data_IF_147173343034
#
_entry.id   IF_147173343034
#
_cell.length_a   1.000
_cell.length_b   1.000
_cell.length_c   1.000
_cell.angle_alpha   90.00
_cell.angle_beta   90.00
_cell.angle_gamma   90.00
#
_symmetry.space_group_name_H-M   'P 1'
#
loop_
_entity.id
_entity.type
_entity.pdbx_description
1 polymer ?
#
# COMPACT_ATOMS: atom_id res chain seq x y z
N UNK A 1 14.84 -5.01 24.83
CA UNK A 1 15.07 -5.67 23.57
C UNK A 1 13.90 -5.79 22.89
N UNK A 2 13.82 -4.90 21.91
CA UNK A 2 12.38 -5.33 21.08
C UNK A 2 12.55 -5.98 19.75
N UNK A 3 12.99 -7.23 20.15
CA UNK A 3 13.23 -8.18 19.00
C UNK A 3 12.22 -8.21 18.38
N UNK A 4 12.50 -7.47 17.34
CA UNK A 4 11.36 -7.57 16.06
C UNK A 4 11.00 -8.95 15.89
N UNK A 5 9.58 -9.63 16.33
CA UNK A 5 9.52 -11.09 16.02
C UNK A 5 9.83 -11.41 14.41
N UNK A 6 10.75 -12.04 14.54
CA UNK A 6 11.14 -12.52 13.54
C UNK A 6 10.19 -13.42 12.21
N UNK A 7 9.92 -14.43 13.32
CA UNK A 7 8.49 -15.13 12.97
C UNK A 7 7.13 -14.00 12.88
N UNK A 8 7.22 -12.97 12.86
CA UNK A 8 5.98 -12.07 12.56
C UNK A 8 6.10 -11.58 11.31
N UNK A 9 7.47 -11.37 11.15
CA UNK A 9 7.75 -10.86 9.59
C UNK A 9 7.98 -11.58 9.13
N UNK A 10 8.59 -12.77 9.08
CA UNK A 10 7.94 -14.64 8.52
C UNK A 10 6.21 -14.88 8.32
N UNK A 11 5.84 -14.95 9.12
CA UNK A 11 4.43 -14.93 8.78
C UNK A 11 3.79 -14.45 8.01
N UNK A 12 4.00 -13.30 7.88
CA UNK A 12 3.37 -12.08 7.64
C UNK A 12 3.77 -12.38 5.29
N UNK A 13 4.40 -12.52 5.28
CA UNK A 13 5.25 -12.68 3.66
C UNK A 13 4.73 -13.72 3.16
N UNK A 14 4.50 -14.74 3.80
CA UNK A 14 4.70 -16.49 3.28
C UNK A 14 3.07 -16.51 3.25
N UNK A 15 2.63 -15.61 4.06
CA UNK A 15 0.35 -15.86 3.92
C UNK A 15 -0.26 -15.19 2.70
N UNK A 16 0.38 -14.41 2.32
CA UNK A 16 0.24 -13.74 1.11
C UNK A 16 -0.23 -14.85 -0.33
N UNK A 17 0.58 -15.86 0.07
CA UNK A 17 1.15 -16.65 -0.97
C UNK A 17 0.90 -18.26 -0.97
N UNK A 18 0.12 -18.69 0.28
CA UNK A 18 -0.57 -20.01 0.21
C UNK A 18 -1.49 -20.14 -1.24
N UNK A 19 -1.10 -20.68 -1.53
CA UNK A 19 -1.49 -21.42 -2.77
C UNK A 19 -3.18 -22.18 -2.31
N UNK A 20 -4.02 -21.58 -3.20
CA UNK A 20 -5.40 -21.94 -2.78
C UNK A 20 -5.91 -23.35 -2.34
N UNK A 21 -6.95 -23.51 -1.26
CA UNK A 21 -7.85 -24.56 -0.78
C UNK A 21 -6.65 -25.89 -0.42
N UNK A 22 -6.20 -25.65 0.47
CA UNK A 22 -6.83 -27.52 1.33
C UNK A 22 -7.88 -27.79 2.04
N UNK A 23 -9.23 -27.52 1.22
CA UNK A 23 -10.74 -28.01 1.35
C UNK A 23 -10.65 -29.67 1.61
N UNK A 24 -10.33 -29.62 2.82
CA UNK A 24 -10.74 -31.08 3.04
C UNK A 24 -11.15 -31.99 1.88
N UNK A 25 -10.95 -33.35 1.56
CA UNK A 25 -11.81 -34.16 0.38
C UNK A 25 -12.82 -34.05 0.13
N UNK A 26 -13.08 -33.38 -1.07
CA UNK A 26 -13.60 -34.25 -2.38
C UNK A 26 -13.77 -33.48 -3.33
N UNK A 27 -14.16 -33.74 -4.41
CA UNK A 27 -14.24 -33.16 -6.24
C UNK A 27 -12.96 -32.68 -6.35
N UNK A 28 -12.03 -33.17 -7.40
CA UNK A 28 -11.17 -33.02 -8.30
C UNK A 28 -12.23 -32.03 -9.35
N UNK A 29 -11.42 -30.85 -9.58
CA UNK A 29 -11.95 -30.23 -10.61
C UNK A 29 -10.35 -29.43 -10.89
N UNK A 30 -9.67 -30.53 -11.67
CA UNK A 30 -8.63 -30.08 -12.21
C UNK A 30 -8.91 -29.00 -13.66
N UNK A 31 -8.09 -27.34 -13.32
CA UNK A 31 -8.71 -26.96 -14.53
C UNK A 31 -7.27 -25.89 -14.37
N UNK A 32 -6.54 -26.07 -15.22
CA UNK A 32 -5.16 -25.40 -15.74
C UNK A 32 -5.26 -23.95 -15.78
N UNK A 33 -6.44 -23.13 -16.06
CA UNK A 33 -6.77 -21.65 -16.67
C UNK A 33 -6.78 -20.95 -15.25
N UNK A 34 -6.67 -21.38 -14.19
CA UNK A 34 -6.26 -20.49 -12.36
C UNK A 34 -4.94 -20.18 -12.74
N UNK A 35 -4.12 -21.46 -13.12
CA UNK A 35 -2.60 -20.99 -13.31
C UNK A 35 -2.29 -19.15 -14.50
N UNK A 36 -2.94 -19.55 -15.07
CA UNK A 36 -2.56 -18.61 -16.29
C UNK A 36 -3.36 -17.43 -16.47
N UNK A 37 -4.39 -17.29 -15.47
CA UNK A 37 -5.31 -15.49 -16.08
C UNK A 37 -5.17 -15.38 -14.06
N UNK A 38 -4.58 -15.74 -13.21
CA UNK A 38 -4.37 -15.30 -11.98
C UNK A 38 -3.28 -14.59 -11.98
N UNK A 39 -2.02 -14.62 -12.52
CA UNK A 39 -1.04 -13.62 -12.65
C UNK A 39 -1.48 -12.14 -13.65
N UNK A 40 -2.08 -12.53 -14.82
CA UNK A 40 -2.18 -11.08 -15.51
C UNK A 40 -3.62 -10.01 -14.75
N UNK A 41 -4.77 -10.89 -14.11
CA UNK A 41 -5.41 -10.22 -13.16
C UNK A 41 -4.75 -9.93 -11.77
N UNK A 42 -3.48 -10.51 -11.46
CA UNK A 42 -2.36 -9.72 -10.13
C UNK A 42 -1.20 -8.34 -10.55
N UNK A 43 -1.41 -8.37 -12.06
CA UNK A 43 -0.44 -7.23 -12.73
C UNK A 43 -1.23 -5.88 -12.63
N UNK A 44 -2.39 -6.13 -12.16
CA UNK A 44 -3.10 -5.05 -11.90
C UNK A 44 -3.61 -4.10 -10.39
N UNK A 45 -3.08 -5.34 -9.03
CA UNK A 45 -3.07 -5.03 -8.32
C UNK A 45 -2.12 -4.80 -7.10
N UNK A 46 -1.09 -3.56 -7.03
CA UNK A 46 -0.51 -3.95 -5.54
C UNK A 46 -1.17 -3.98 -4.33
N UNK A 47 -1.06 -5.27 -3.75
CA UNK A 47 -2.15 -5.57 -2.58
C UNK A 47 -1.36 -5.10 -1.11
N UNK A 48 -2.19 -5.23 0.09
CA UNK A 48 -1.26 -4.78 1.26
C UNK A 48 -0.65 -6.26 1.85
N UNK A 49 -0.61 -7.64 1.08
CA UNK A 49 0.35 -8.46 0.86
C UNK A 49 1.60 -9.16 0.39
N UNK A 50 1.62 -7.90 -0.73
CA UNK A 50 2.50 -8.06 -1.56
C UNK A 50 3.38 -7.37 -1.01
N UNK A 51 3.73 -6.12 -0.31
CA UNK A 51 4.37 -5.34 0.45
C UNK A 51 4.46 -5.48 2.13
N UNK A 52 5.37 -4.99 2.41
CA UNK A 52 5.59 -4.35 3.74
C UNK A 52 5.90 -2.79 3.76
N UNK A 53 5.65 -2.24 5.18
CA UNK A 53 6.00 -0.80 4.74
C UNK A 53 6.34 -0.18 6.58
N UNK A 54 7.65 0.28 6.46
CA UNK A 54 7.61 1.17 7.78
C UNK A 54 6.33 2.17 8.51
N UNK A 55 6.36 2.36 9.46
CA UNK A 55 5.59 3.43 9.94
C UNK A 55 6.12 4.92 9.34
N UNK A 56 5.43 5.85 9.30
CA UNK A 56 5.91 7.52 8.69
C UNK A 56 7.04 7.95 10.44
N UNK A 57 6.81 7.19 11.38
CA UNK A 57 7.84 7.75 12.21
C UNK A 57 8.91 6.96 12.34
N UNK A 58 8.89 5.50 11.66
CA UNK A 58 10.19 4.59 12.17
C UNK A 58 11.13 4.87 10.68
N UNK A 59 12.25 5.34 11.40
CA UNK A 59 13.22 5.77 11.00
C UNK A 59 14.60 4.96 11.22
N UNK A 60 15.53 5.49 12.60
CA UNK A 60 16.76 4.70 13.37
C UNK A 60 16.53 5.37 14.66
N UNK A 61 15.23 4.84 15.43
CA UNK A 61 15.22 4.84 16.59
C UNK A 61 16.39 3.97 17.35
N UNK A 62 16.75 4.13 18.86
CA UNK A 62 17.35 3.09 19.38
C UNK A 62 16.95 1.64 19.19
N UNK A 63 15.73 1.31 19.61
CA UNK A 63 14.97 0.24 19.95
C UNK A 63 14.58 -0.34 18.55
N UNK A 64 14.94 0.66 17.44
CA UNK A 64 14.85 -0.30 15.69
C UNK A 64 15.94 0.48 14.97
N UNK A 65 16.98 0.02 14.91
CA UNK A 65 18.59 0.75 13.97
C UNK A 65 17.94 0.26 12.60
N UNK A 66 17.88 1.80 11.73
CA UNK A 66 17.70 1.01 10.48
C UNK A 66 18.61 -0.18 9.49
N UNK A 67 19.32 0.07 9.67
CA UNK A 67 20.45 -1.00 8.98
C UNK A 67 20.40 -2.36 9.73
N UNK A 68 19.83 -2.73 11.13
CA UNK A 68 19.55 -3.72 11.32
C UNK A 68 18.29 -4.22 10.83
N UNK A 69 17.04 -3.41 10.71
CA UNK A 69 16.04 -3.97 10.01
C UNK A 69 15.80 -3.69 8.60
N UNK A 70 16.95 -3.28 8.20
CA UNK A 70 16.52 -3.06 6.45
C UNK A 70 17.22 -4.70 6.68
N UNK A 71 18.76 -4.78 6.69
CA UNK A 71 19.16 -6.31 6.84
C UNK A 71 18.31 -7.56 7.32
N UNK A 72 16.92 -7.51 8.53
CA UNK A 72 15.84 -8.57 8.48
C UNK A 72 15.32 -8.65 7.61
N UNK A 73 14.39 -7.63 7.28
CA UNK A 73 13.43 -7.38 6.59
C UNK A 73 14.15 -8.07 4.78
N UNK A 74 15.26 -7.67 4.58
CA UNK A 74 15.53 -8.43 3.65
C UNK A 74 15.57 -10.01 3.56
N UNK A 75 16.19 -10.08 4.69
CA UNK A 75 16.31 -11.91 4.44
C UNK A 75 14.84 -12.53 4.58
N UNK A 76 14.05 -11.89 5.23
CA UNK A 76 12.80 -12.09 5.63
C UNK A 76 11.86 -12.12 3.67
N UNK A 77 12.00 -11.02 3.14
CA UNK A 77 11.76 -10.74 2.01
C UNK A 77 11.85 -11.96 0.90
N UNK A 78 13.29 -12.11 0.96
CA UNK A 78 13.94 -13.05 0.41
C UNK A 78 13.55 -14.88 0.46
N UNK A 79 13.11 -15.03 1.58
CA UNK A 79 12.89 -16.03 2.33
C UNK A 79 11.21 -16.34 2.18
N UNK A 80 10.36 -15.27 1.67
CA UNK A 80 8.97 -15.26 1.30
C UNK A 80 8.95 -15.31 0.11
N UNK A 81 9.66 -14.97 -1.14
CA UNK A 81 10.04 -15.17 -2.16
C UNK A 81 10.43 -16.32 -2.86
N UNK A 82 11.68 -17.16 -2.21
CA UNK A 82 11.45 -18.24 -2.35
C UNK A 82 10.70 -19.17 -1.90
N UNK A 83 10.12 -19.29 -1.06
CA UNK A 83 9.04 -19.94 -0.68
C UNK A 83 7.93 -20.18 -1.64
N UNK A 84 7.42 -19.28 -2.51
CA UNK A 84 6.57 -18.24 -2.62
C UNK A 84 6.48 -18.48 -4.25
N UNK A 85 7.16 -17.90 -4.77
CA UNK A 85 7.61 -17.65 -5.84
C UNK A 85 7.44 -16.56 -6.66
N UNK A 86 6.35 -15.93 -5.89
CA UNK A 86 5.72 -14.78 -5.74
C UNK A 86 6.75 -13.30 -5.38
N UNK A 87 7.04 -12.06 -6.29
CA UNK A 87 7.73 -11.01 -6.18
C UNK A 87 7.20 -10.08 -4.51
N UNK A 88 7.69 -9.80 -3.36
CA UNK A 88 7.76 -9.36 -2.84
C UNK A 88 8.26 -8.25 -2.38
N UNK A 89 8.35 -6.96 -1.73
CA UNK A 89 8.89 -6.04 -0.89
C UNK A 89 8.59 -5.20 0.23
N UNK A 90 9.55 -4.80 0.64
CA UNK A 90 9.01 -3.61 1.76
C UNK A 90 9.81 -2.04 1.53
N UNK A 91 8.67 -1.44 1.72
CA UNK A 91 9.16 -0.06 1.89
C UNK A 91 9.31 0.87 2.91
N UNK A 92 10.73 0.37 2.78
CA UNK A 92 11.64 1.09 3.71
C UNK A 92 11.95 2.46 4.02
N UNK A 93 11.40 2.98 5.39
CA UNK A 93 11.47 4.54 5.45
C UNK A 93 12.83 5.29 5.56
N UNK A 94 13.24 6.10 4.60
CA UNK A 94 14.18 6.51 4.37
C UNK A 94 14.59 7.94 5.15
N UNK A 95 13.36 8.36 5.26
CA UNK A 95 13.18 9.63 6.03
C UNK A 95 14.00 10.81 7.04
N UNK A 96 15.14 11.37 6.33
CA UNK A 96 15.99 12.34 7.11
C UNK A 96 16.48 13.33 6.71
N UNK A 97 17.39 13.70 7.46
CA UNK A 97 18.27 15.16 6.37
C UNK A 97 18.72 14.31 4.84
N UNK A 98 18.49 14.86 4.18
CA UNK A 98 19.22 14.48 2.74
C UNK A 98 20.47 13.96 2.75
N UNK A 99 21.49 13.87 3.53
CA UNK A 99 22.69 12.97 3.35
C UNK A 99 22.60 11.99 4.06
N UNK A 100 22.02 11.96 5.13
CA UNK A 100 21.51 10.87 5.74
C UNK A 100 20.41 10.24 5.07
N UNK A 101 19.46 10.38 4.30
CA UNK A 101 18.33 10.00 3.69
C UNK A 101 18.79 8.98 2.36
N UNK A 102 19.80 9.92 1.91
CA UNK A 102 21.13 8.73 0.36
C UNK A 102 21.83 8.10 1.24
N UNK A 103 22.46 7.95 2.33
CA UNK A 103 23.17 7.12 3.13
C UNK A 103 21.97 5.38 3.08
N UNK A 104 20.48 6.13 3.71
CA UNK A 104 19.96 5.19 3.72
C UNK A 104 18.96 4.39 2.31
N UNK A 105 18.71 5.19 1.59
CA UNK A 105 18.75 4.38 0.17
C UNK A 105 19.25 3.75 -0.06
N UNK A 106 20.95 4.15 -0.30
CA UNK A 106 21.88 3.12 -0.75
C UNK A 106 21.79 1.81 0.04
N UNK A 107 22.08 2.15 1.57
CA UNK A 107 21.64 0.81 2.32
C UNK A 107 20.06 -0.46 1.64
N UNK A 108 19.30 0.48 1.60
CA UNK A 108 18.58 -0.13 0.96
C UNK A 108 18.69 -1.15 -0.48
N UNK A 109 19.01 -0.12 -1.26
CA UNK A 109 19.90 -0.57 -2.78
C UNK A 109 20.67 -1.49 -2.34
N UNK A 110 21.38 -1.47 -1.49
CA UNK A 110 22.14 -2.82 -1.04
C UNK A 110 21.99 -4.25 -0.27
N UNK A 111 20.69 -3.97 0.07
CA UNK A 111 19.80 -4.96 0.87
C UNK A 111 18.81 -5.59 -0.77
N UNK A 112 18.63 -4.81 -1.61
CA UNK A 112 17.78 -5.43 -2.64
C UNK A 112 16.67 -4.87 -2.85
N UNK A 113 16.27 -4.13 -2.15
CA UNK A 113 14.77 -3.17 -1.91
C UNK A 113 14.70 -2.27 -2.90
N UNK A 114 13.56 -2.83 -3.94
CA UNK A 114 13.51 -2.21 -4.94
C UNK A 114 12.64 -0.56 -4.83
N UNK A 115 11.66 -1.01 -3.37
CA UNK A 115 10.95 0.77 -3.22
C UNK A 115 11.90 1.48 -1.92
N UNK A 116 11.79 2.30 -2.01
CA UNK A 116 11.72 2.76 -0.53
C UNK A 116 10.93 3.83 -0.23
N UNK A 117 10.45 4.41 1.18
CA UNK A 117 9.71 5.13 1.74
C UNK A 117 10.21 6.90 2.06
N UNK A 118 9.45 7.85 1.83
CA UNK A 118 9.93 9.02 1.86
C UNK A 118 8.10 9.69 2.67
N UNK A 119 8.67 10.40 3.59
CA UNK A 119 7.70 11.45 4.36
C UNK A 119 7.99 12.80 3.37
N UNK A 120 7.30 12.86 2.06
CA UNK A 120 7.32 14.21 1.38
C UNK A 120 7.28 15.35 1.92
N UNK A 121 6.10 15.78 2.61
CA UNK A 121 5.96 17.08 3.51
C UNK A 121 7.03 17.56 4.45
N UNK A 122 7.40 16.14 5.27
CA UNK A 122 8.64 16.84 6.47
C UNK A 122 9.59 16.64 6.04
N UNK A 123 9.92 15.69 4.55
CA UNK A 123 11.40 15.55 4.08
C UNK A 123 11.24 17.22 3.36
N UNK A 124 10.35 18.10 2.75
CA UNK A 124 10.46 18.81 2.12
C UNK A 124 10.82 18.62 0.93
N UNK A 125 10.42 19.64 -0.37
CA UNK A 125 10.86 19.50 -1.92
C UNK A 125 11.90 19.20 -2.23
N UNK A 126 12.67 20.10 -2.06
CA UNK A 126 14.44 20.16 -2.08
C UNK A 126 15.28 18.42 -1.98
N UNK A 127 14.31 17.91 -0.79
CA UNK A 127 15.20 16.77 0.11
C UNK A 127 14.22 15.31 -0.88
N UNK A 128 13.34 15.92 -1.18
CA UNK A 128 12.65 14.80 -1.93
C UNK A 128 13.27 14.91 -3.69
N UNK A 129 13.11 15.55 -4.17
CA UNK A 129 14.01 16.07 -5.39
C UNK A 129 15.00 14.89 -5.57
N UNK A 130 16.14 15.53 -3.64
CA UNK A 130 17.55 15.10 -4.23
C UNK A 130 17.37 13.54 -4.14
N UNK A 131 16.48 12.91 -3.51
CA UNK A 131 16.13 11.69 -3.35
C UNK A 131 15.37 10.93 -4.71
N UNK A 132 15.03 11.75 -4.74
CA UNK A 132 14.29 10.97 -6.67
C UNK A 132 15.42 11.12 -7.77
N UNK A 133 16.46 11.90 -8.06
CA UNK A 133 17.20 11.95 -8.70
C UNK A 133 18.22 10.35 -8.14
N UNK A 134 18.71 10.55 -6.99
CA UNK A 134 19.39 9.52 -6.25
C UNK A 134 18.54 7.96 -7.31
N UNK A 135 17.10 7.59 -6.78
CA UNK A 135 16.52 6.93 -6.94
C UNK A 135 16.20 6.29 -8.46
N UNK A 136 16.28 7.25 -9.62
CA UNK A 136 16.33 7.15 -10.64
C UNK A 136 17.38 6.50 -11.06
N UNK A 137 18.76 7.18 -10.56
CA UNK A 137 19.93 5.88 -11.13
C UNK A 137 20.05 4.55 -10.32
N UNK A 138 19.66 4.57 -9.23
CA UNK A 138 19.78 3.83 -8.49
C UNK A 138 18.50 2.11 -9.48
N UNK A 139 17.64 3.04 -9.67
CA UNK A 139 16.18 1.77 -9.84
C UNK A 139 15.44 1.38 -8.66
N UNK A 140 15.39 2.35 -8.54
CA UNK A 140 14.71 2.17 -6.80
C UNK A 140 13.04 2.94 -6.59
N UNK A 141 11.89 2.71 -6.59
CA UNK A 141 10.68 3.36 -6.62
C UNK A 141 10.32 4.03 -5.25
N UNK A 142 9.75 5.51 -5.57
CA UNK A 142 9.84 5.72 -4.03
C UNK A 142 8.14 5.86 -3.58
N UNK A 143 8.05 5.36 -2.54
CA UNK A 143 6.44 5.84 -1.78
C UNK A 143 6.50 7.02 -0.79
N UNK A 144 5.54 7.57 -1.39
CA UNK A 144 5.64 8.84 -0.94
C UNK A 144 4.52 9.22 -0.16
N UNK A 145 4.26 8.88 1.45
CA UNK A 145 3.80 9.13 2.58
C UNK A 145 3.90 10.46 2.77
N UNK A 146 2.46 11.09 2.97
CA UNK A 146 2.13 12.46 3.10
C UNK A 146 1.70 13.06 4.61
N UNK A 147 2.67 12.36 5.75
CA UNK A 147 2.61 12.51 7.21
C UNK A 147 2.59 14.47 7.18
N UNK A 148 1.91 14.81 8.18
CA UNK A 148 2.34 16.43 8.49
C UNK A 148 1.23 17.35 7.14
N UNK A 149 0.48 16.77 5.99
CA UNK A 149 -0.40 17.59 5.12
C UNK A 149 -1.37 18.05 5.68
N UNK A 150 -2.18 17.01 6.53
CA UNK A 150 -3.39 17.65 7.31
C UNK A 150 -3.40 19.39 8.10
N UNK A 151 -1.93 19.60 8.13
CA UNK A 151 -2.06 20.68 8.93
C UNK A 151 -2.73 21.98 8.32
N UNK A 152 -2.08 21.85 6.69
CA UNK A 152 -2.60 22.58 5.79
C UNK A 152 -3.04 22.62 5.19
N UNK A 153 -3.90 20.74 4.66
CA UNK A 153 -4.72 20.75 3.79
C UNK A 153 -6.07 20.31 4.26
N UNK A 154 -6.55 20.50 4.92
CA UNK A 154 -7.47 20.23 6.03
C UNK A 154 -8.22 21.05 5.87
N UNK A 155 -8.62 22.26 5.84
CA UNK A 155 -9.24 23.67 6.24
C UNK A 155 -9.35 23.94 4.75
N UNK A 156 -10.78 23.88 4.25
CA UNK A 156 -11.20 24.06 3.15
C UNK A 156 -11.36 25.87 2.83
N UNK A 157 -11.40 26.28 3.97
CA UNK A 157 -10.96 28.02 3.89
C UNK A 157 -9.41 28.53 3.67
N UNK A 158 -8.66 27.79 4.06
CA UNK A 158 -7.28 28.63 4.32
C UNK A 158 -5.91 27.58 4.19
N UNK A 159 -5.01 27.36 3.45
CA UNK A 159 -3.89 26.84 3.15
C UNK A 159 -4.03 25.86 1.64
N UNK A 160 -3.41 24.72 1.77
CA UNK A 160 -2.94 24.12 0.11
C UNK A 160 -3.84 22.97 0.13
N UNK A 161 -4.38 22.98 -1.13
CA UNK A 161 -5.24 21.63 -1.30
C UNK A 161 -3.77 20.15 -1.31
N UNK A 162 -4.74 19.17 -0.68
CA UNK A 162 -3.80 17.92 -1.09
C UNK A 162 -3.32 17.92 -2.80
N UNK A 163 -4.78 18.33 -2.91
CA UNK A 163 -4.28 18.00 -5.26
C UNK A 163 -3.40 18.70 -5.57
N UNK A 164 -3.03 20.06 -4.75
CA UNK A 164 -1.76 20.66 -4.80
C UNK A 164 -0.77 19.90 -5.18
N UNK A 165 0.02 19.27 -3.71
CA UNK A 165 0.61 18.36 -3.28
C UNK A 165 1.03 17.53 -3.50
N UNK A 166 -0.43 16.41 -4.46
CA UNK A 166 -0.40 15.38 -5.60
C UNK A 166 0.61 15.46 -6.79
N UNK A 167 -0.43 16.92 -7.29
CA UNK A 167 0.43 17.22 -8.42
C UNK A 167 2.05 17.39 -8.38
N UNK A 168 2.59 18.33 -7.34
CA UNK A 168 4.19 18.60 -7.35
C UNK A 168 4.53 17.00 -6.99
N UNK A 169 4.36 16.28 -6.13
CA UNK A 169 4.92 15.04 -6.20
C UNK A 169 4.82 14.33 -7.32
N UNK A 170 3.48 14.03 -8.54
CA UNK A 170 3.38 13.26 -9.49
C UNK A 170 4.73 14.13 -10.40
N UNK A 171 5.21 15.66 -10.44
CA UNK A 171 5.92 16.52 -11.24
C UNK A 171 7.32 15.34 -10.88
N UNK A 172 7.77 15.97 -9.49
CA UNK A 172 8.82 15.15 -8.71
C UNK A 172 9.38 13.89 -9.73
N UNK A 173 8.37 13.17 -9.38
CA UNK A 173 8.24 11.96 -9.95
C UNK A 173 8.17 11.05 -8.85
N UNK A 174 7.74 10.92 -8.16
CA UNK A 174 7.28 9.31 -6.79
C UNK A 174 6.46 8.57 -7.89
N UNK A 175 6.88 7.49 -7.04
CA UNK A 175 6.13 6.25 -7.97
C UNK A 175 4.43 5.88 -7.78
N UNK A 176 4.53 6.38 -6.30
CA UNK A 176 3.29 6.14 -5.45
C UNK A 176 2.78 7.16 -4.17
N UNK A 177 1.63 7.33 -3.65
CA UNK A 177 1.20 8.52 -2.89
C UNK A 177 -0.19 8.13 -2.37
N UNK A 178 -0.17 8.36 -1.19
CA UNK A 178 -1.38 8.46 -0.23
C UNK A 178 -2.02 9.50 -0.66
N UNK A 179 -3.47 8.90 -0.51
CA UNK A 179 -4.45 9.75 -0.96
C UNK A 179 -5.39 9.85 -0.46
N UNK A 180 -5.19 9.15 0.95
CA UNK A 180 -6.42 9.07 1.76
C UNK A 180 -7.18 7.64 1.61
N UNK A 181 -8.86 7.63 2.06
CA UNK A 181 -9.55 6.55 2.46
C UNK A 181 -10.89 7.46 1.87
N UNK A 182 -11.83 6.68 0.91
CA UNK A 182 -13.32 7.15 0.70
C UNK A 182 -13.84 6.53 1.93
N UNK A 183 -13.48 5.36 2.25
CA UNK A 183 -14.35 5.17 4.13
C UNK A 183 -13.01 4.81 4.68
N UNK A 184 -12.66 5.73 6.05
CA UNK A 184 -11.75 5.18 7.18
C UNK A 184 -11.60 6.52 7.79
N UNK A 185 -10.31 6.36 8.83
CA UNK A 185 -10.38 6.87 9.50
C UNK A 185 -10.01 8.79 9.68
N UNK A 186 -9.72 8.47 8.59
CA UNK A 186 -8.79 10.08 8.25
C UNK A 186 -9.80 10.84 7.07
N UNK A 187 -9.84 12.18 7.86
CA UNK A 187 -10.89 13.23 7.35
C UNK A 187 -10.25 13.52 5.63
N UNK A 188 -11.56 13.10 4.43
CA UNK A 188 -11.37 13.56 3.15
C UNK A 188 -12.33 12.72 2.66
N UNK A 189 -13.30 14.14 1.72
CA UNK A 189 -14.93 13.80 0.69
C UNK A 189 -14.21 12.48 0.03
N UNK A 190 -15.60 11.78 -0.19
CA UNK A 190 -15.42 11.07 -1.38
C UNK A 190 -14.94 11.72 -2.50
N UNK A 191 -15.34 12.70 -2.88
CA UNK A 191 -14.73 13.16 -4.65
C UNK A 191 -13.66 13.81 -4.14
N UNK A 192 -13.04 14.76 -3.07
CA UNK A 192 -11.48 14.65 -2.97
C UNK A 192 -10.75 13.83 -3.47
N UNK A 193 -11.15 12.53 -2.77
CA UNK A 193 -9.85 11.01 -3.02
C UNK A 193 -10.66 10.57 -4.10
N UNK A 194 -11.74 10.46 -4.87
CA UNK A 194 -11.79 9.92 -6.14
C UNK A 194 -10.99 11.10 -7.28
N UNK A 195 -11.10 12.53 -7.05
CA UNK A 195 -9.88 13.42 -8.07
C UNK A 195 -8.29 12.65 -7.69
N UNK A 196 -8.65 13.29 -6.62
CA UNK A 196 -6.75 12.47 -6.68
C UNK A 196 -6.15 11.36 -6.71
N UNK A 197 -7.01 10.50 -7.19
CA UNK A 197 -7.00 9.21 -7.67
C UNK A 197 -6.69 9.15 -9.77
N UNK A 198 -7.89 9.99 -9.80
CA UNK A 198 -8.23 10.60 -11.20
C UNK A 198 -6.84 11.02 -11.46
N UNK A 199 -6.16 12.25 -10.94
CA UNK A 199 -5.20 13.06 -10.74
C UNK A 199 -3.62 12.62 -11.56
N UNK A 200 -3.84 11.01 -10.30
CA UNK A 200 -2.33 10.45 -10.37
C UNK A 200 -2.41 9.75 -11.19
N UNK A 201 -3.76 9.16 -11.69
CA UNK A 201 -3.71 8.09 -13.10
C UNK A 201 -3.91 8.58 -14.36
N UNK A 202 -4.72 9.45 -14.52
CA UNK A 202 -4.78 9.87 -15.88
C UNK A 202 -3.67 10.76 -17.22
N UNK A 203 -3.54 10.61 -18.01
CA UNK A 203 -2.95 11.72 -18.74
C UNK A 203 -3.23 13.10 -18.60
N UNK A 204 -4.22 12.98 -18.77
CA UNK A 204 -5.81 14.63 -19.47
C UNK A 204 -6.27 14.49 -18.33
N UNK A 205 -6.74 16.16 -18.09
CA UNK A 205 -7.70 16.12 -16.96
C UNK A 205 -8.55 17.26 -17.61
N UNK A 206 -9.89 16.97 -17.34
CA UNK A 206 -10.82 18.04 -17.74
C UNK A 206 -11.12 18.80 -17.26
N UNK A 207 -11.60 19.99 -17.02
CA UNK A 207 -11.59 21.70 -15.94
C UNK A 207 -13.10 20.76 -15.12
N UNK A 208 -12.77 21.05 -13.65
CA UNK A 208 -14.06 21.08 -13.13
C UNK A 208 -13.52 21.99 -12.06
N UNK A 209 -14.52 23.22 -12.15
CA UNK A 209 -14.27 24.48 -11.07
C UNK A 209 -15.57 23.98 -9.78
N UNK A 210 -15.73 23.50 -9.84
CA UNK A 210 -16.55 22.99 -8.59
C UNK A 210 -15.35 22.31 -7.65
N UNK A 211 -14.74 21.58 -8.04
CA UNK A 211 -13.67 20.59 -7.51
C UNK A 211 -12.22 21.16 -7.64
N UNK A 212 -12.46 22.75 -8.13
CA UNK A 212 -11.32 23.34 -8.19
C UNK A 212 -9.97 22.84 -8.95
N UNK A 213 -10.40 22.01 -10.16
CA UNK A 213 -10.09 21.28 -11.08
C UNK A 213 -9.51 22.32 -12.62
N UNK A 214 -8.19 22.71 -12.91
CA UNK A 214 -8.12 23.12 -14.32
C UNK A 214 -7.83 21.90 -15.33
N UNK A 215 -7.93 22.33 -16.37
CA UNK A 215 -7.26 21.60 -17.63
C UNK A 215 -6.24 21.21 -17.62
N UNK A 216 -5.69 20.15 -17.80
CA UNK A 216 -3.87 19.67 -17.73
C UNK A 216 -3.84 19.04 -18.79
N UNK A 217 -3.01 18.46 -19.20
CA UNK A 217 -1.64 17.50 -19.42
C UNK A 217 -0.80 16.96 -19.30
N UNK A 218 -0.57 16.21 -18.71
CA UNK A 218 0.53 15.72 -18.01
C UNK A 218 1.51 15.00 -18.98
N UNK A 219 1.64 15.18 -20.38
CA UNK A 219 2.16 14.48 -21.75
C UNK A 219 2.55 13.76 -21.30
N UNK A 220 4.36 13.37 -20.86
CA UNK A 220 5.25 12.26 -20.86
C UNK A 220 5.71 12.14 -19.22
N UNK A 221 5.06 12.91 -18.19
CA UNK A 221 4.89 12.34 -16.93
C UNK A 221 4.09 11.41 -16.78
N UNK A 222 4.64 10.14 -16.11
CA UNK A 222 3.85 9.10 -16.33
C UNK A 222 2.64 9.03 -14.72
N UNK A 223 2.12 7.99 -15.12
CA UNK A 223 1.14 7.23 -13.84
C UNK A 223 1.88 8.15 -12.58
N UNK A 224 0.83 8.10 -11.13
CA UNK A 224 1.55 7.73 -10.06
C UNK A 224 0.59 6.24 -9.71
N UNK A 225 1.01 5.50 -9.00
CA UNK A 225 -0.05 4.60 -8.25
C UNK A 225 -1.26 6.07 -6.42
N UNK A 226 -2.09 5.60 -6.64
CA UNK A 226 -2.90 6.02 -5.70
C UNK A 226 -2.84 5.00 -5.00
N UNK A 227 -2.65 5.44 -3.34
CA UNK A 227 -2.18 4.13 -1.89
C UNK A 227 -3.77 4.77 -1.32
N UNK A 228 -4.48 4.24 -1.35
CA UNK A 228 -5.48 4.23 0.31
C UNK A 228 -5.30 3.66 1.70
N UNK A 229 -5.25 4.29 2.67
CA UNK A 229 -4.56 3.77 3.48
C UNK A 229 -4.93 4.72 4.51
N UNK A 230 -5.57 3.70 5.92
CA UNK A 230 -5.92 4.42 7.14
C UNK A 230 -7.29 3.27 7.35
N UNK A 231 -7.50 3.01 9.07
CA UNK A 231 -8.73 2.23 9.18
C UNK A 231 -9.21 1.24 8.40
N UNK A 232 -8.38 0.11 7.59
CA UNK A 232 -8.59 -0.07 6.40
C UNK A 232 -9.03 -1.35 6.96
N UNK A 233 -9.56 -2.32 6.48
CA UNK A 233 -9.74 -3.94 7.27
C UNK A 233 -10.91 -4.32 6.25
N UNK A 234 -10.72 -5.81 6.03
CA UNK A 234 -10.94 -7.00 4.75
C UNK A 234 -12.38 -6.81 4.50
N UNK A 235 -13.09 -6.37 5.47
CA UNK A 235 -14.85 -6.13 5.48
C UNK A 235 -15.00 -5.08 4.60
N UNK A 236 -14.61 -3.81 4.37
CA UNK A 236 -14.73 -2.59 3.42
C UNK A 236 -13.90 -2.50 2.26
N UNK A 237 -12.47 -3.88 2.11
CA UNK A 237 -12.47 -3.85 0.75
C UNK A 237 -13.11 -3.55 -0.66
N UNK A 238 -14.06 -4.68 -0.58
CA UNK A 238 -14.60 -4.26 -1.75
C UNK A 238 -15.72 -3.08 -1.93
N UNK A 239 -15.77 -2.59 -0.75
CA UNK A 239 -16.66 -1.59 -1.16
C UNK A 239 -15.53 0.06 -1.88
N UNK A 240 -14.23 -0.32 -1.05
CA UNK A 240 -12.92 0.86 -1.81
C UNK A 240 -12.83 0.35 -3.23
N UNK A 241 -12.44 -0.91 -3.61
CA UNK A 241 -12.60 -1.53 -5.24
C UNK A 241 -13.93 -0.78 -5.81
N UNK A 242 -14.67 -0.94 -5.42
CA UNK A 242 -16.02 -0.60 -6.19
C UNK A 242 -15.63 1.08 -6.46
N UNK A 243 -15.12 1.63 -5.57
CA UNK A 243 -15.18 3.10 -5.51
C UNK A 243 -13.79 3.86 -6.18
N UNK A 244 -13.36 3.16 -6.05
CA UNK A 244 -11.48 3.44 -6.57
C UNK A 244 -10.98 2.80 -7.87
N UNK A 245 -11.61 1.90 -8.27
CA UNK A 245 -11.18 0.60 -9.17
C UNK A 245 -10.33 -0.20 -8.81
N UNK A 246 -9.18 -0.46 -9.81
CA UNK A 246 -8.44 -1.30 -9.59
C UNK A 246 -7.28 -0.52 -9.82
N UNK A 247 -6.77 -0.21 -9.98
CA UNK A 247 -5.54 0.51 -10.25
C UNK A 247 -5.02 1.35 -9.15
N UNK A 248 -5.44 0.64 -7.66
CA UNK A 248 -4.92 1.38 -6.67
C UNK A 248 -4.05 0.07 -5.68
N UNK A 249 -3.58 1.23 -4.77
CA UNK A 249 -2.48 0.39 -3.39
C UNK A 249 -3.55 0.67 -2.16
N UNK A 250 -3.70 -0.32 -1.64
CA UNK A 250 -4.37 -0.66 -0.36
C UNK A 250 -3.38 -1.30 0.93
N UNK A 251 -3.26 -0.83 1.97
CA UNK A 251 -2.55 -0.26 2.72
C UNK A 251 -4.04 -0.88 4.40
N UNK A 252 -3.16 -1.83 4.71
CA UNK A 252 -4.26 -2.26 6.32
C UNK A 252 -3.27 -2.71 7.11
N UNK A 253 -2.85 -1.60 8.34
CA UNK A 253 -1.92 -2.06 9.41
C UNK A 253 -3.35 -2.64 10.45
N UNK A 254 -3.78 -1.90 11.55
CA UNK A 254 -4.41 -2.72 12.00
C UNK A 254 -5.75 -3.73 11.83
N UNK A 255 -6.30 -3.27 10.39
CA UNK A 255 -7.08 -4.50 9.82
C UNK A 255 -6.20 -5.97 9.40
N UNK A 256 -5.50 -5.63 9.69
CA UNK A 256 -4.34 -6.84 9.35
C UNK A 256 -3.58 -7.44 10.60
N UNK A 257 -3.02 -6.90 11.45
CA UNK A 257 -2.08 -6.90 12.91
C UNK A 257 -3.84 -7.25 13.82
N UNK A 258 -5.05 -6.74 13.86
CA UNK A 258 -5.32 -7.26 14.56
C UNK A 258 -6.41 -7.96 15.02
N UNK A 259 -6.48 -8.73 13.66
CA UNK A 259 -7.15 -9.91 13.41
C UNK A 259 -6.94 -10.89 14.60
N UNK A 260 -7.99 -11.72 14.80
CA UNK A 260 -8.67 -12.34 16.30
C UNK A 260 -7.68 -13.57 16.14
N UNK A 261 -7.00 -13.86 15.14
CA UNK A 261 -6.20 -14.87 15.26
C UNK A 261 -5.14 -14.91 14.52
N UNK A 262 -4.60 -13.62 14.55
CA UNK A 262 -2.56 -13.18 14.80
C UNK A 262 -2.99 -12.47 12.87
N UNK A 263 -1.44 -12.04 12.76
CA UNK A 263 -1.51 -10.88 11.54
C UNK A 263 -1.37 -12.23 10.42
N UNK A 264 -1.24 -13.19 10.84
CA UNK A 264 -0.79 -14.11 9.67
C UNK A 264 -2.63 -14.33 9.26
N UNK A 265 -3.14 -14.49 9.96
CA UNK A 265 -4.49 -15.06 9.48
C UNK A 265 -5.08 -13.24 9.05
N UNK A 266 -5.11 -12.07 9.52
CA UNK A 266 -5.55 -11.04 9.19
C UNK A 266 -4.65 -10.69 7.41
N UNK A 267 -3.83 -10.60 7.54
CA UNK A 267 -3.09 -10.79 5.82
C UNK A 267 -3.47 -11.81 5.11
N UNK A 268 -4.07 -13.17 5.07
CA UNK A 268 -4.51 -13.83 4.95
C UNK A 268 -5.93 -13.66 4.52
N UNK A 269 -6.98 -13.23 5.65
CA UNK A 269 -8.32 -12.49 5.14
C UNK A 269 -8.29 -11.70 4.43
N UNK A 270 -7.38 -10.75 4.50
CA UNK A 270 -7.42 -9.50 3.23
C UNK A 270 -7.66 -10.08 2.22
N UNK A 271 -6.60 -11.15 1.45
CA UNK A 271 -5.98 -11.41 0.52
C UNK A 271 -7.63 -12.24 0.04
N UNK A 272 -8.04 -13.21 0.99
CA UNK A 272 -9.52 -13.91 0.68
C UNK A 272 -10.63 -12.93 -0.06
N UNK A 273 -10.73 -11.35 1.18
CA UNK A 273 -11.46 -10.51 0.69
C UNK A 273 -10.96 -10.23 -0.71
N UNK A 274 -10.30 -9.50 -1.66
CA UNK A 274 -9.69 -9.20 -2.55
C UNK A 274 -9.92 -10.39 -3.83
N UNK A 275 -9.57 -11.55 -3.34
CA UNK A 275 -9.95 -12.56 -4.41
C UNK A 275 -11.70 -12.85 -4.81
N UNK A 276 -12.29 -12.96 -3.45
CA UNK A 276 -13.66 -12.55 -3.12
C UNK A 276 -14.52 -11.60 -4.42
N UNK A 277 -14.23 -10.49 -3.90
CA UNK A 277 -14.31 -9.72 -4.98
C UNK A 277 -13.74 -9.67 -6.62
N UNK A 278 -12.54 -9.66 -6.93
CA UNK A 278 -11.84 -9.98 -7.96
C UNK A 278 -12.74 -11.45 -8.88
N UNK A 279 -13.28 -12.46 -8.13
CA UNK A 279 -14.18 -13.70 -8.67
C UNK A 279 -15.51 -13.31 -8.85
N UNK A 280 -15.67 -11.91 -8.06
CA UNK A 280 -17.16 -11.52 -8.23
C UNK A 280 -18.48 -12.30 -6.79
N UNK A 281 -17.58 -12.93 -6.26
CA UNK A 281 -18.15 -13.80 -4.97
C UNK A 281 -18.46 -12.40 -4.06
N UNK A 282 -19.72 -12.83 -3.59
CA UNK A 282 -20.48 -11.79 -2.30
C UNK A 282 -19.98 -12.36 -1.25
N UNK A 283 -19.46 -10.98 -0.52
CA UNK A 283 -18.78 -11.17 0.72
C UNK A 283 -19.08 -12.03 1.64
N UNK A 284 -20.40 -12.21 1.67
CA UNK A 284 -21.79 -12.63 2.18
C UNK A 284 -21.27 -14.87 2.20
N UNK A 285 -21.14 -14.85 1.00
CA UNK A 285 -20.65 -16.09 0.40
C UNK A 285 -19.57 -16.34 0.80
N UNK A 286 -18.85 -15.91 0.58
CA UNK A 286 -16.84 -15.81 1.03
C UNK A 286 -16.46 -16.18 1.90
N UNK A 287 -17.55 -15.84 3.36
CA UNK A 287 -17.41 -16.32 4.64
C UNK A 287 -17.49 -18.16 4.53
N UNK A 288 -18.45 -18.55 3.76
CA UNK A 288 -18.62 -20.45 3.97
C UNK A 288 -17.64 -21.17 3.51
N UNK A 289 -16.47 -20.15 2.75
CA UNK A 289 -15.31 -20.64 1.91
C UNK A 289 -13.84 -20.45 2.96
N UNK A 290 -14.21 -19.21 3.28
CA UNK A 290 -12.58 -18.16 4.07
C UNK A 290 -12.84 -18.11 5.37
N UNK A 291 -12.04 -19.10 5.86
CA UNK A 291 -12.37 -18.87 7.34
C UNK A 291 -11.64 -17.78 8.11
N UNK A 292 -10.45 -17.40 7.31
CA UNK A 292 -9.88 -16.70 7.66
C UNK A 292 -10.71 -14.87 7.49
N UNK A 293 -11.44 -14.75 6.67
CA UNK A 293 -12.31 -13.63 5.92
C UNK A 293 -13.32 -13.84 7.26
N UNK A 294 -14.15 -14.84 7.55
CA UNK A 294 -14.99 -15.06 8.22
C UNK A 294 -14.90 -14.25 9.80
N UNK A 295 -13.37 -14.67 10.38
CA UNK A 295 -13.10 -14.26 11.72
C UNK A 295 -12.97 -12.99 11.69
N UNK A 296 -12.15 -12.71 10.18
CA UNK A 296 -12.61 -10.79 10.07
C UNK A 296 -13.37 -10.57 10.09
N UNK A 297 -14.73 -10.77 9.47
CA UNK A 297 -16.29 -10.12 9.75
C UNK A 297 -16.73 -10.07 10.95
N UNK A 298 -16.62 -11.30 11.32
CA UNK A 298 -17.07 -11.87 12.57
C UNK A 298 -16.78 -10.52 13.51
N UNK A 299 -15.54 -9.84 13.99
CA UNK A 299 -14.54 -8.54 14.37
C UNK A 299 -15.51 -7.61 13.61
N UNK A 300 -15.41 -7.10 12.89
CA UNK A 300 -15.22 -5.83 12.58
C UNK A 300 -16.47 -5.48 11.17
N UNK A 301 -17.49 -6.68 11.02
CA UNK A 301 -18.30 -6.62 10.09
C UNK A 301 -17.48 -5.68 9.04
N UNK A 302 -18.71 -4.64 8.61
CA UNK A 302 -18.33 -3.73 7.42
C UNK A 302 -18.31 -2.24 8.38
N UNK A 303 -17.53 -1.96 9.46
CA UNK A 303 -17.73 -0.94 10.05
C UNK A 303 -17.14 0.26 9.85
N UNK A 304 -17.10 0.93 9.74
CA UNK A 304 -16.47 2.69 8.66
C UNK A 304 -15.78 3.22 9.82
N UNK A 305 -14.21 2.56 10.55
CA UNK A 305 -13.71 3.47 11.74
C UNK A 305 -13.47 5.08 11.79
N UNK A 306 -14.02 6.02 12.62
CA UNK A 306 -13.70 7.21 12.83
C UNK A 306 -12.91 7.81 13.32
#
# INVERSE_FOLDING_TARGET
>A
MFNPDLDAIERDFIVNTLKGLNLGKSHKISRPWAKRLMPALRAKYILSGDYKKDDENLTDQKFNRFKARAKACAKMRDKAEKKTGEIKDYFINVTAESKEMLKRAKIAKNYGFKYVMCDIVTAGWSGLQTLREHCQDSKQAIHAHRAMHATFTRNPKHGISMLTLAKSARLVGVDNIHIGTVIGKLVGTKDEVLNLEREMEYHSMREDFKEGILEEDWKRIKSVFPCSSGGLHPGILPEIMDMMGKNIMVQLGGGIHGHPDGTKSGAMATRQAIDAYIRKVKIKEATLIYPELTRALNKWGHEKPV
#
